data_IF_320312458889
#
_entry.id   IF_320312458889
#
_cell.length_a   1.000
_cell.length_b   1.000
_cell.length_c   1.000
_cell.angle_alpha   90.00
_cell.angle_beta   90.00
_cell.angle_gamma   90.00
#
_symmetry.space_group_name_H-M   'P 1'
#
loop_
_entity.id
_entity.type
_entity.pdbx_description
1 polymer ?
#
# COMPACT_ATOMS: atom_id res chain seq x y z
N UNK A 1 24.65 -6.38 20.06
CA UNK A 1 24.87 -6.52 18.50
C UNK A 1 23.30 -7.06 18.42
N UNK A 2 22.54 -6.26 18.05
CA UNK A 2 21.10 -6.45 18.27
C UNK A 2 20.93 -6.21 16.60
N UNK A 3 20.48 -7.31 15.39
CA UNK A 3 20.73 -7.03 14.19
C UNK A 3 19.52 -6.23 14.16
N UNK A 4 19.02 -5.18 13.66
CA UNK A 4 17.93 -4.33 13.01
C UNK A 4 16.93 -5.29 11.98
N UNK A 5 16.38 -6.18 13.19
CA UNK A 5 15.19 -6.95 12.11
C UNK A 5 14.52 -5.85 11.13
N UNK A 6 14.71 -6.26 10.10
CA UNK A 6 14.24 -5.35 8.94
C UNK A 6 12.88 -5.47 9.31
N UNK A 7 12.01 -4.49 9.47
CA UNK A 7 10.54 -4.62 9.74
C UNK A 7 9.90 -4.65 8.14
N UNK A 8 9.57 -5.97 7.89
CA UNK A 8 9.49 -6.12 6.51
C UNK A 8 7.72 -5.19 6.55
N UNK A 9 7.82 -4.39 5.76
CA UNK A 9 6.85 -3.26 5.49
C UNK A 9 6.04 -4.26 4.57
N UNK A 10 4.74 -4.53 5.17
CA UNK A 10 3.80 -5.47 4.45
C UNK A 10 2.68 -4.42 3.92
N UNK A 11 1.69 -4.47 3.01
CA UNK A 11 0.84 -4.15 2.24
C UNK A 11 -0.57 -4.60 3.59
N UNK A 12 -1.02 -3.72 4.21
CA UNK A 12 -2.12 -3.94 4.94
C UNK A 12 -3.45 -4.89 4.31
N UNK A 13 -3.79 -4.44 3.13
CA UNK A 13 -4.84 -5.11 2.02
C UNK A 13 -4.33 -6.14 1.35
N UNK A 14 -3.09 -6.06 0.92
CA UNK A 14 -3.13 -7.75 0.52
C UNK A 14 -2.09 -8.61 1.09
N UNK A 15 -1.54 -7.97 2.17
CA UNK A 15 -0.07 -8.75 2.87
C UNK A 15 1.40 -8.89 2.14
N UNK A 16 1.29 -8.32 0.85
CA UNK A 16 3.12 -8.08 0.03
C UNK A 16 3.59 -7.18 0.65
N UNK A 17 5.11 -7.77 0.75
CA UNK A 17 6.06 -7.07 0.98
C UNK A 17 6.67 -6.27 0.00
N UNK A 18 7.55 -5.62 0.39
CA UNK A 18 8.33 -4.34 -0.66
C UNK A 18 9.08 -5.05 -1.95
N UNK A 19 9.15 -6.35 -1.48
CA UNK A 19 10.24 -7.51 -2.30
C UNK A 19 9.12 -7.74 -3.53
N UNK A 20 7.73 -8.13 -3.06
CA UNK A 20 7.17 -8.49 -3.95
C UNK A 20 6.10 -7.15 -5.40
N UNK A 21 6.23 -6.19 -4.49
CA UNK A 21 5.34 -5.33 -4.64
C UNK A 21 6.56 -3.62 -5.06
N UNK A 22 6.10 -2.66 -6.52
CA UNK A 22 7.20 -2.45 -6.69
C UNK A 22 7.54 -0.62 -5.70
N UNK A 23 6.08 -0.84 -5.05
CA UNK A 23 6.14 -0.01 -3.98
C UNK A 23 5.42 0.37 -2.84
N UNK A 24 5.38 0.36 -1.25
CA UNK A 24 4.50 0.52 -0.63
C UNK A 24 4.72 1.97 0.18
N UNK A 25 3.89 2.29 0.05
CA UNK A 25 3.50 3.94 0.61
C UNK A 25 3.51 3.80 2.10
N UNK A 26 3.69 3.80 3.02
CA UNK A 26 4.18 3.70 4.88
C UNK A 26 3.57 5.15 4.99
N UNK A 27 2.49 5.52 5.89
CA UNK A 27 2.31 6.93 6.95
C UNK A 27 3.37 6.70 8.16
N UNK A 28 3.61 7.58 8.76
CA UNK A 28 4.24 7.38 9.90
C UNK A 28 3.44 6.87 10.96
N UNK A 29 1.90 6.90 11.21
CA UNK A 29 1.31 6.17 11.85
C UNK A 29 -0.02 4.97 11.25
N UNK A 30 0.37 5.53 10.10
CA UNK A 30 -0.81 4.99 9.52
C UNK A 30 -0.41 3.34 8.17
N UNK A 31 -1.62 3.09 7.73
CA UNK A 31 -1.67 1.66 7.07
C UNK A 31 -0.34 1.71 5.74
N UNK A 32 0.14 1.03 5.82
CA UNK A 32 1.19 0.52 4.63
C UNK A 32 0.46 0.03 3.49
N UNK A 33 0.30 0.53 2.23
CA UNK A 33 -0.38 0.54 1.09
C UNK A 33 0.38 0.18 -0.17
N UNK A 34 0.79 -0.83 -0.58
CA UNK A 34 1.61 -0.94 -2.32
C UNK A 34 0.49 -0.52 -3.35
N UNK A 35 1.56 -0.09 -4.37
CA UNK A 35 0.98 0.74 -5.48
C UNK A 35 -0.06 0.64 -6.37
N UNK A 36 0.44 -1.32 -5.88
CA UNK A 36 -1.36 -1.85 -6.49
C UNK A 36 -2.58 -1.68 -6.23
N UNK A 37 -2.80 -1.79 -4.67
CA UNK A 37 -3.58 -1.27 -4.15
C UNK A 37 -4.20 0.07 -4.41
N UNK A 38 -3.06 1.07 -4.15
CA UNK A 38 -3.35 2.05 -4.71
C UNK A 38 -3.90 3.00 -5.84
N UNK A 39 -3.36 2.02 -7.11
CA UNK A 39 -3.91 1.85 -8.32
C UNK A 39 -5.40 1.59 -8.58
N UNK A 40 -5.94 0.94 -7.69
CA UNK A 40 -6.84 -0.06 -7.37
C UNK A 40 -8.10 0.68 -7.24
N UNK A 41 -7.39 1.66 -6.58
CA UNK A 41 -8.39 2.70 -5.23
C UNK A 41 -8.50 4.13 -6.14
N UNK A 42 -7.27 4.55 -6.90
CA UNK A 42 -7.50 5.73 -7.29
C UNK A 42 -8.50 5.30 -8.70
N UNK A 43 -8.16 4.26 -9.66
CA UNK A 43 -9.37 4.25 -10.33
C UNK A 43 -10.89 3.98 -10.18
N UNK A 44 -10.92 3.91 -9.04
CA UNK A 44 -12.68 4.35 -7.95
C UNK A 44 -13.11 5.34 -8.23
N UNK A 45 -11.84 6.37 -7.80
CA UNK A 45 -12.56 7.47 -7.34
C UNK A 45 -12.71 8.62 -9.25
N UNK A 46 -11.98 7.71 -10.08
CA UNK A 46 -12.57 8.24 -11.50
C UNK A 46 -13.95 8.07 -11.79
N UNK A 47 -14.05 6.96 -11.53
CA UNK A 47 -15.54 6.08 -11.97
C UNK A 47 -16.69 6.59 -10.74
N UNK A 48 -16.39 7.95 -10.23
CA UNK A 48 -17.89 8.22 -9.15
C UNK A 48 -18.08 9.76 -9.71
N UNK A 49 -17.86 9.89 -11.00
CA UNK A 49 -18.60 10.97 -11.48
C UNK A 49 -19.85 10.18 -11.73
N UNK A 50 -20.66 9.78 -10.49
CA UNK A 50 -22.57 9.59 -10.80
C UNK A 50 -22.73 10.37 -11.81
N UNK A 51 -23.22 10.39 -12.80
CA UNK A 51 -24.36 11.27 -13.74
C UNK A 51 -25.74 10.97 -12.82
N UNK A 52 -26.34 12.06 -11.94
CA UNK A 52 -27.60 12.57 -11.87
C UNK A 52 -28.20 12.51 -13.09
#
# INVERSE_FOLDING_TARGET
MEKPEKKDIRCSFCGKNKTDTDAIITTHSGPAICAKCLSRFKTKMDKNKQPE
#
